data_IF_159367386778
#
_entry.id   IF_159367386778
#
_cell.length_a   1.000
_cell.length_b   1.000
_cell.length_c   1.000
_cell.angle_alpha   90.00
_cell.angle_beta   90.00
_cell.angle_gamma   90.00
#
_symmetry.space_group_name_H-M   'P 1'
#
loop_
_entity.id
_entity.type
_entity.pdbx_description
1 polymer ?
#
# COMPACT_ATOMS: atom_id res chain seq x y z
N UNK A 1 -16.93 1.63 -46.36
CA UNK A 1 -16.21 1.57 -45.16
C UNK A 1 -16.30 1.63 -43.91
N UNK A 2 -16.44 0.83 -42.99
CA UNK A 2 -17.13 1.01 -41.56
C UNK A 2 -16.22 1.48 -40.64
N UNK A 3 -16.25 2.50 -40.01
CA UNK A 3 -16.02 3.19 -39.32
C UNK A 3 -15.53 2.43 -38.06
N UNK A 4 -14.58 1.41 -37.37
CA UNK A 4 -14.27 1.29 -36.43
C UNK A 4 -13.95 1.76 -35.08
N UNK A 5 -14.83 2.89 -34.38
CA UNK A 5 -15.05 3.39 -33.46
C UNK A 5 -14.22 2.48 -32.05
N UNK A 6 -12.91 2.47 -31.87
CA UNK A 6 -12.60 1.79 -31.17
C UNK A 6 -13.21 3.19 -29.56
N UNK A 7 -14.29 2.55 -28.96
CA UNK A 7 -14.15 3.00 -27.65
C UNK A 7 -13.43 3.10 -26.81
N UNK A 8 -12.73 4.15 -26.33
CA UNK A 8 -11.90 4.35 -25.63
C UNK A 8 -12.47 3.77 -24.34
N UNK A 9 -11.79 2.79 -23.85
CA UNK A 9 -12.20 1.89 -22.60
C UNK A 9 -12.37 3.06 -21.15
N UNK A 10 -13.08 3.35 -20.41
CA UNK A 10 -13.18 4.25 -19.14
C UNK A 10 -11.77 3.63 -18.15
N UNK A 11 -10.77 5.18 -18.24
CA UNK A 11 -9.71 3.96 -16.61
C UNK A 11 -10.21 2.97 -16.06
N UNK A 12 -11.34 3.31 -15.61
CA UNK A 12 -11.93 2.68 -14.00
C UNK A 12 -11.78 1.07 -14.34
N UNK A 13 -12.54 0.77 -15.86
CA UNK A 13 -12.13 -0.40 -16.78
C UNK A 13 -11.02 -1.18 -16.34
N UNK A 14 -9.90 -0.62 -16.40
CA UNK A 14 -8.44 -1.30 -16.33
C UNK A 14 -8.01 -1.52 -14.94
N UNK A 15 -8.75 -1.01 -14.10
CA UNK A 15 -8.17 -1.09 -12.89
C UNK A 15 -8.79 -2.59 -12.31
N UNK A 16 -8.16 -3.29 -12.17
CA UNK A 16 -8.76 -5.06 -11.31
C UNK A 16 -9.55 -4.89 -10.30
N UNK A 17 -9.73 -3.91 -9.38
CA UNK A 17 -9.96 -3.67 -8.25
C UNK A 17 -11.80 -3.43 -8.23
N UNK A 18 -12.57 -4.40 -7.25
CA UNK A 18 -13.75 -4.56 -7.41
C UNK A 18 -14.26 -3.57 -6.46
N UNK A 19 -13.66 -4.15 -4.94
CA UNK A 19 -13.64 -3.33 -3.79
C UNK A 19 -12.72 -3.29 -2.30
N UNK A 20 -12.69 -2.84 -1.55
CA UNK A 20 -12.15 -2.69 -0.19
C UNK A 20 -13.11 -2.97 0.86
N UNK A 21 -13.09 -3.89 1.24
CA UNK A 21 -14.02 -4.48 2.76
C UNK A 21 -12.52 -5.19 3.45
N UNK A 22 -13.11 -4.25 4.44
CA UNK A 22 -12.30 -4.89 5.90
C UNK A 22 -10.71 -4.91 5.82
N UNK A 23 -10.42 -3.23 4.92
CA UNK A 23 -9.04 -3.62 4.68
C UNK A 23 -8.45 -4.58 3.91
N UNK A 24 -9.54 -5.50 3.29
CA UNK A 24 -9.12 -6.73 1.63
C UNK A 24 -9.62 -5.94 0.71
N UNK A 25 -8.27 -6.26 -0.49
CA UNK A 25 -8.84 -5.66 -2.26
C UNK A 25 -9.12 -7.02 -2.23
N UNK A 26 -10.59 -6.61 -2.63
CA UNK A 26 -10.84 -7.44 -3.55
C UNK A 26 -10.65 -7.49 -4.77
N UNK A 27 -10.61 -8.31 -6.03
CA UNK A 27 -10.17 -8.07 -7.58
C UNK A 27 -11.40 -8.56 -8.21
N UNK A 28 -11.80 -8.05 -9.50
CA UNK A 28 -12.53 -8.38 -10.38
C UNK A 28 -12.35 -9.93 -10.52
N UNK A 29 -11.88 -10.48 -10.59
CA UNK A 29 -11.35 -12.03 -10.79
C UNK A 29 -12.02 -12.89 -9.29
N UNK A 30 -12.13 -12.15 -8.10
CA UNK A 30 -12.52 -13.12 -7.37
C UNK A 30 -11.56 -13.06 -6.25
N UNK A 31 -10.10 -13.32 -6.51
CA UNK A 31 -9.21 -12.83 -5.35
C UNK A 31 -8.80 -11.97 -4.84
N UNK A 32 -8.31 -12.14 -3.60
CA UNK A 32 -8.20 -10.80 -2.36
C UNK A 32 -6.93 -10.76 -2.25
N UNK A 33 -6.66 -9.84 -2.26
CA UNK A 33 -5.33 -9.66 -1.63
C UNK A 33 -5.30 -8.54 0.20
N UNK A 34 -4.35 -8.58 0.91
CA UNK A 34 -4.38 -7.74 2.14
C UNK A 34 -2.67 -6.89 1.83
N UNK A 35 -2.60 -5.56 1.99
CA UNK A 35 -1.43 -4.83 2.17
C UNK A 35 -1.25 -4.58 3.12
N UNK A 36 -0.10 -4.72 3.80
CA UNK A 36 1.01 -4.71 4.78
C UNK A 36 2.17 -3.24 4.33
N UNK A 37 2.06 -2.58 5.37
CA UNK A 37 2.86 -1.34 5.73
C UNK A 37 4.28 -1.66 6.25
N UNK A 38 5.21 -1.68 5.75
CA UNK A 38 6.59 -2.13 6.86
C UNK A 38 7.42 -0.90 6.79
N UNK A 39 8.34 -1.01 8.12
CA UNK A 39 9.41 -0.09 8.73
C UNK A 39 10.80 -0.56 8.25
N UNK A 40 11.40 0.74 7.40
CA UNK A 40 12.92 0.31 7.45
C UNK A 40 13.85 -0.14 8.24
N UNK A 41 14.84 -0.47 7.73
CA UNK A 41 15.96 -0.87 8.75
C UNK A 41 16.85 -0.14 8.20
N UNK A 42 18.20 0.87 9.10
CA UNK A 42 19.60 1.19 8.44
C UNK A 42 20.33 0.39 8.58
N UNK A 43 20.74 -0.52 7.46
CA UNK A 43 21.62 -1.13 7.38
C UNK A 43 23.17 -0.61 7.79
N UNK A 44 23.34 0.43 7.35
CA UNK A 44 24.82 0.84 7.28
C UNK A 44 24.37 1.40 8.44
N UNK A 45 23.94 1.68 9.50
CA UNK A 45 24.44 1.76 11.19
C UNK A 45 24.61 0.82 12.00
N UNK A 46 24.00 -0.33 11.26
CA UNK A 46 24.60 -1.77 12.14
C UNK A 46 26.16 -2.31 11.53
N UNK A 47 26.78 -3.25 12.71
CA UNK A 47 28.34 -3.66 12.76
C UNK A 47 28.03 -4.96 11.24
N UNK A 48 29.18 -5.38 10.76
CA UNK A 48 29.30 -6.01 9.66
C UNK A 48 28.31 -7.56 10.30
N UNK A 49 28.52 -7.85 10.89
CA UNK A 49 27.87 -9.37 11.85
C UNK A 49 27.01 -9.40 11.82
N UNK A 50 25.77 -7.95 12.25
CA UNK A 50 24.54 -7.66 12.68
C UNK A 50 24.30 -7.77 11.22
N UNK A 51 24.41 -6.92 9.86
CA UNK A 51 23.73 -7.43 8.50
C UNK A 51 24.03 -8.35 8.28
N UNK A 52 25.29 -9.08 8.18
CA UNK A 52 25.01 -10.50 7.81
C UNK A 52 23.66 -11.58 8.66
N UNK A 53 23.59 -11.38 9.86
CA UNK A 53 22.67 -12.34 10.50
C UNK A 53 21.36 -11.19 9.85
N UNK A 54 21.25 -10.23 9.89
CA UNK A 54 19.83 -9.10 9.22
C UNK A 54 19.54 -10.25 7.70
N UNK A 55 20.67 -10.48 6.99
CA UNK A 55 20.24 -10.95 5.63
C UNK A 55 20.15 -12.02 5.75
N UNK A 56 20.52 -13.01 6.52
CA UNK A 56 20.41 -14.27 6.77
C UNK A 56 19.00 -14.92 7.53
N UNK A 57 18.61 -13.93 8.55
CA UNK A 57 17.49 -14.50 8.68
C UNK A 57 16.17 -13.65 8.17
N UNK A 58 16.45 -12.91 6.91
CA UNK A 58 15.32 -12.10 6.16
C UNK A 58 15.58 -13.25 4.72
N UNK A 59 16.51 -14.02 4.74
CA UNK A 59 16.71 -15.54 3.51
C UNK A 59 16.12 -16.35 3.96
N UNK A 60 16.20 -16.86 5.37
CA UNK A 60 15.28 -17.47 6.11
C UNK A 60 13.77 -17.59 6.15
N UNK A 61 13.75 -16.05 5.99
CA UNK A 61 12.20 -16.11 5.86
C UNK A 61 11.34 -16.22 4.70
N UNK A 62 12.40 -15.91 3.88
CA UNK A 62 12.18 -15.96 2.55
C UNK A 62 11.65 -17.53 1.88
N UNK A 63 12.20 -18.15 2.23
CA UNK A 63 12.82 -19.68 1.72
C UNK A 63 11.49 -20.35 2.68
N UNK A 64 10.75 -19.68 4.02
CA UNK A 64 9.66 -20.38 5.12
C UNK A 64 8.48 -19.86 4.37
N UNK A 65 8.39 -18.96 3.19
CA UNK A 65 6.90 -18.92 2.23
C UNK A 65 6.48 -19.84 1.48
N UNK A 66 5.39 -20.78 1.97
CA UNK A 66 4.68 -21.20 1.14
C UNK A 66 3.82 -21.02 -0.13
N UNK A 67 3.72 -19.28 -0.33
CA UNK A 67 2.39 -18.43 -0.68
C UNK A 67 3.46 -17.50 -1.80
N UNK A 68 3.35 -17.28 -2.82
CA UNK A 68 4.00 -15.95 -3.20
C UNK A 68 3.60 -14.43 -2.16
N UNK A 69 4.71 -13.73 -2.33
CA UNK A 69 4.37 -12.09 -2.36
C UNK A 69 4.88 -11.36 -2.84
N UNK A 70 4.31 -9.99 -2.79
CA UNK A 70 5.06 -8.89 -3.81
C UNK A 70 5.64 -8.16 -3.10
N UNK A 71 6.92 -7.42 -3.26
CA UNK A 71 7.17 -6.18 -2.22
C UNK A 71 7.16 -5.13 -3.48
N UNK A 72 6.32 -4.01 -2.86
CA UNK A 72 6.33 -2.38 -3.31
C UNK A 72 6.78 -1.00 -2.74
N UNK A 73 7.73 -1.09 -3.18
CA UNK A 73 8.74 0.32 -2.92
C UNK A 73 8.01 1.76 -3.14
N UNK A 74 7.39 2.60 -2.84
CA UNK A 74 7.25 3.99 -3.10
C UNK A 74 8.09 4.72 -2.57
N UNK A 75 8.82 5.85 -4.07
CA UNK A 75 9.59 6.34 -3.42
C UNK A 75 8.76 7.88 -3.42
N UNK A 76 8.41 8.76 -2.99
CA UNK A 76 7.98 10.45 -3.54
C UNK A 76 9.09 11.12 -3.06
N UNK A 77 8.63 12.51 -3.53
CA UNK A 77 8.94 13.84 -2.57
C UNK A 77 8.53 13.77 -1.50
N UNK A 78 9.49 14.58 -0.73
CA UNK A 78 9.27 14.99 0.93
C UNK A 78 7.83 16.09 0.81
N UNK A 79 6.86 15.74 0.94
CA UNK A 79 6.02 17.06 1.30
C UNK A 79 5.91 17.39 2.77
N UNK A 80 6.46 18.62 2.48
CA UNK A 80 6.62 19.63 3.16
C UNK A 80 5.71 20.76 4.22
N UNK A 81 4.64 20.71 3.14
CA UNK A 81 3.85 21.53 3.23
C UNK A 81 2.57 21.53 4.26
N UNK A 82 2.41 20.29 4.70
CA UNK A 82 1.77 20.34 6.43
C UNK A 82 3.00 20.74 7.41
N UNK A 83 4.02 20.81 7.38
CA UNK A 83 5.03 21.07 7.78
C UNK A 83 5.10 22.67 8.29
N UNK A 84 4.97 23.29 6.84
CA UNK A 84 4.96 24.78 6.47
C UNK A 84 3.81 25.56 6.76
N UNK A 85 2.14 24.65 6.96
CA UNK A 85 1.14 25.26 7.47
C UNK A 85 1.25 25.26 9.02
N UNK A 86 1.62 24.29 9.52
CA UNK A 86 2.07 24.46 11.57
C UNK A 86 2.55 25.43 11.43
N UNK A 87 3.54 25.74 10.89
CA UNK A 87 4.74 26.67 11.07
C UNK A 87 3.87 28.13 10.91
N UNK A 88 3.34 28.66 9.74
CA UNK A 88 2.53 29.67 9.63
C UNK A 88 1.81 29.98 10.39
N UNK A 89 0.96 28.75 10.83
CA UNK A 89 -0.26 28.81 12.61
C UNK A 89 0.23 29.10 13.33
N UNK A 90 1.51 28.88 13.54
CA UNK A 90 2.53 29.32 14.88
C UNK A 90 2.82 30.66 14.80
N UNK A 91 3.18 31.23 13.89
CA UNK A 91 3.44 32.48 13.05
C UNK A 91 2.50 33.64 13.40
N UNK A 92 1.26 33.03 13.08
CA UNK A 92 -0.41 34.09 13.92
C UNK A 92 -0.60 33.95 15.03
N UNK A 93 -0.22 32.84 15.30
CA UNK A 93 -0.58 32.96 16.82
C UNK A 93 0.57 33.85 17.91
N UNK A 94 1.88 33.74 17.47
CA UNK A 94 3.17 34.40 18.44
C UNK A 94 2.71 36.08 18.56
N UNK A 95 3.01 36.29 19.43
CA UNK A 95 3.06 37.58 20.10
C UNK A 95 4.23 38.55 20.25
N UNK A 96 5.82 37.75 20.40
CA UNK A 96 6.82 38.30 20.36
C UNK A 96 7.24 38.51 18.89
N UNK A 97 7.81 40.21 18.76
CA UNK A 97 7.78 40.21 17.00
C UNK A 97 8.77 39.11 16.94
N UNK A 98 10.22 39.39 18.09
CA UNK A 98 11.49 38.55 17.53
C UNK A 98 11.15 36.81 17.52
N UNK A 99 10.46 36.40 17.86
CA UNK A 99 10.12 35.20 17.42
C UNK A 99 9.35 35.09 16.34
N UNK A 100 8.39 36.35 15.73
CA UNK A 100 7.44 36.04 14.47
C UNK A 100 8.93 36.19 13.52
N UNK A 101 9.96 37.07 13.47
CA UNK A 101 10.82 36.93 12.83
C UNK A 101 11.85 35.74 12.43
N UNK A 102 12.05 35.09 13.70
CA UNK A 102 12.77 33.74 13.59
C UNK A 102 11.94 32.54 12.88
N UNK A 103 10.51 32.60 12.99
CA UNK A 103 9.33 31.87 12.25
C UNK A 103 9.38 32.20 10.82
N UNK A 104 9.21 32.92 10.30
CA UNK A 104 9.85 33.76 9.17
C UNK A 104 11.16 32.91 8.39
N UNK A 105 12.10 33.59 9.09
CA UNK A 105 13.39 33.12 8.82
C UNK A 105 13.60 31.37 8.34
N UNK A 106 13.14 30.82 9.30
CA UNK A 106 12.97 29.18 9.80
C UNK A 106 12.06 28.85 8.63
N UNK A 107 10.67 29.31 8.11
CA UNK A 107 9.91 28.73 7.00
C UNK A 107 10.54 28.76 5.75
N UNK A 108 11.46 29.79 5.46
CA UNK A 108 12.42 30.25 4.43
C UNK A 108 13.46 29.13 4.20
N UNK A 109 14.13 29.28 5.04
CA UNK A 109 15.22 27.84 5.47
C UNK A 109 14.76 26.45 4.72
N UNK A 110 13.90 26.04 5.52
CA UNK A 110 12.84 24.59 5.35
C UNK A 110 12.37 24.76 3.58
N UNK A 111 11.44 25.56 3.44
CA UNK A 111 11.57 25.94 1.75
C UNK A 111 12.79 25.66 0.87
N UNK A 112 14.06 26.29 1.23
CA UNK A 112 14.98 26.09 0.42
C UNK A 112 15.74 24.98 0.13
N UNK A 113 15.97 24.66 1.99
CA UNK A 113 16.77 23.42 1.78
C UNK A 113 15.83 22.20 0.94
N UNK A 114 14.90 22.00 1.65
CA UNK A 114 14.33 20.94 0.55
C UNK A 114 14.02 21.27 -0.81
N UNK A 115 14.04 21.77 -1.51
CA UNK A 115 14.00 22.50 -3.01
C UNK A 115 15.77 21.70 -3.54
N UNK A 116 16.60 22.14 -2.73
CA UNK A 116 17.94 21.93 -2.76
C UNK A 116 18.65 20.15 -2.81
N UNK A 117 17.60 19.92 -1.68
CA UNK A 117 18.25 18.41 -0.92
C UNK A 117 17.28 17.45 -1.34
N UNK A 118 16.25 17.79 -2.35
CA UNK A 118 15.90 16.80 -3.16
C UNK A 118 15.30 15.43 -2.46
N UNK A 119 14.88 15.71 -0.89
CA UNK A 119 14.78 14.58 -0.50
C UNK A 119 13.66 13.85 -0.08
N UNK A 120 13.54 12.08 -0.66
CA UNK A 120 12.50 11.64 -1.02
C UNK A 120 12.25 10.65 0.22
N UNK A 121 10.85 10.80 0.64
CA UNK A 121 10.72 9.67 1.16
C UNK A 121 10.11 8.47 1.05
N UNK A 122 10.65 7.42 1.54
CA UNK A 122 10.46 6.10 0.65
C UNK A 122 9.16 4.90 1.89
N UNK A 123 8.44 4.65 1.21
CA UNK A 123 7.12 4.14 2.13
C UNK A 123 7.49 2.01 1.24
N UNK A 124 7.23 1.27 2.51
CA UNK A 124 7.29 -0.06 1.61
C UNK A 124 6.20 -0.83 2.15
N UNK A 125 5.50 -1.74 1.31
CA UNK A 125 4.66 -2.45 1.39
C UNK A 125 4.82 -4.20 0.92
N UNK A 126 3.99 -4.39 1.51
CA UNK A 126 3.57 -6.10 1.18
C UNK A 126 2.74 -6.65 0.81
N UNK A 127 2.27 -6.72 -0.27
CA UNK A 127 0.74 -7.23 -1.10
C UNK A 127 1.23 -8.64 -0.35
N UNK A 128 0.22 -9.35 -0.18
CA UNK A 128 -0.46 -10.98 0.22
C UNK A 128 -1.53 -11.28 -0.43
N UNK A 129 -1.58 -12.15 -1.50
CA UNK A 129 -2.32 -12.72 -2.25
C UNK A 129 -3.23 -13.92 -1.87
N UNK A 130 -4.38 -14.09 -2.07
CA UNK A 130 -4.85 -14.99 -2.01
C UNK A 130 -6.38 -15.48 -3.22
N UNK A 131 -5.81 -16.55 -3.94
CA UNK A 131 -6.38 -16.85 -4.97
C UNK A 131 -7.06 -18.22 -4.68
N UNK A 132 -8.25 -17.95 -4.24
CA UNK A 132 -9.40 -19.11 -4.25
C UNK A 132 -9.57 -19.93 -5.43
N UNK A 133 -9.61 -20.01 -6.59
CA UNK A 133 -9.40 -20.40 -7.80
C UNK A 133 -8.31 -21.52 -8.16
N UNK A 134 -7.23 -21.09 -7.44
CA UNK A 134 -5.60 -21.79 -7.85
C UNK A 134 -6.30 -23.26 -7.42
N UNK A 135 -6.41 -22.76 -6.00
CA UNK A 135 -6.79 -23.84 -4.66
C UNK A 135 -7.89 -25.19 -5.22
N UNK A 136 -8.77 -24.26 -5.94
CA UNK A 136 -9.53 -25.47 -6.70
C UNK A 136 -9.22 -25.95 -7.98
N UNK A 137 -8.40 -25.90 -8.16
CA UNK A 137 -7.34 -26.62 -9.57
C UNK A 137 -6.55 -27.59 -9.38
N UNK A 138 -5.66 -27.41 -8.22
CA UNK A 138 -5.12 -28.40 -7.43
C UNK A 138 -5.57 -29.87 -6.99
N UNK A 139 -7.52 -29.91 -6.98
CA UNK A 139 -7.91 -30.78 -6.38
C UNK A 139 -8.88 -32.18 -7.24
N UNK A 140 -8.82 -32.22 -8.70
CA UNK A 140 -9.68 -32.95 -9.24
C UNK A 140 -9.41 -33.03 -11.00
N UNK A 141 -9.33 -33.56 -11.53
CA UNK A 141 -9.80 -33.90 -13.24
C UNK A 141 -10.46 -33.56 -13.37
N UNK A 142 -11.82 -33.49 -12.87
CA UNK A 142 -13.11 -32.79 -13.70
C UNK A 142 -13.17 -31.20 -13.50
N UNK A 143 -12.08 -30.52 -12.91
CA UNK A 143 -12.32 -28.52 -12.87
C UNK A 143 -11.64 -28.50 -14.48
N UNK A 144 -10.94 -29.31 -15.07
CA UNK A 144 -10.84 -29.03 -16.47
C UNK A 144 -11.71 -28.79 -17.59
N UNK A 145 -12.89 -29.05 -17.26
CA UNK A 145 -14.28 -29.06 -18.30
C UNK A 145 -15.26 -27.73 -18.13
N UNK A 146 -14.82 -27.03 -17.10
CA UNK A 146 -15.43 -25.07 -16.94
C UNK A 146 -14.93 -24.30 -17.58
N UNK A 147 -15.65 -23.56 -18.73
CA UNK A 147 -14.80 -22.08 -19.54
C UNK A 147 -14.38 -21.66 -18.24
N UNK A 148 -12.82 -21.05 -18.39
CA UNK A 148 -12.36 -20.10 -17.41
C UNK A 148 -12.95 -18.86 -17.29
N UNK A 149 -14.46 -18.38 -17.90
CA UNK A 149 -14.61 -17.12 -17.74
C UNK A 149 -16.62 -17.13 -16.85
N UNK A 150 -16.43 -17.98 -16.88
CA UNK A 150 -17.82 -18.54 -15.60
C UNK A 150 -17.82 -17.53 -14.07
N UNK A 151 -16.76 -18.31 -13.83
CA UNK A 151 -16.44 -18.61 -12.58
C UNK A 151 -15.70 -17.04 -11.66
N UNK A 152 -15.12 -16.03 -12.54
CA UNK A 152 -14.85 -14.75 -12.75
C UNK A 152 -15.47 -13.44 -12.32
N UNK A 153 -17.09 -13.33 -12.44
CA UNK A 153 -18.22 -12.48 -12.29
C UNK A 153 -19.11 -13.21 -10.78
N UNK A 154 -18.54 -13.92 -10.14
CA UNK A 154 -20.06 -14.43 -9.23
C UNK A 154 -19.63 -13.90 -8.17
N UNK A 155 -20.26 -12.84 -7.39
CA UNK A 155 -20.08 -12.28 -5.86
C UNK A 155 -19.91 -13.30 -5.11
N UNK A 156 -18.60 -13.32 -4.45
CA UNK A 156 -18.55 -14.03 -3.04
C UNK A 156 -19.11 -13.69 -2.17
N UNK A 157 -20.08 -14.95 -1.72
CA UNK A 157 -20.72 -14.64 -0.41
C UNK A 157 -19.83 -14.26 0.57
N UNK A 158 -20.61 -13.55 1.70
CA UNK A 158 -20.39 -13.51 3.26
C UNK A 158 -19.55 -14.14 4.20
N UNK A 159 -20.15 -15.64 3.78
CA UNK A 159 -19.91 -16.89 4.06
C UNK A 159 -18.35 -17.01 3.41
N UNK A 160 -18.10 -17.08 2.36
CA UNK A 160 -16.62 -17.14 1.67
C UNK A 160 -15.90 -16.55 2.00
N UNK A 161 -16.13 -15.29 2.07
CA UNK A 161 -15.26 -13.77 1.65
C UNK A 161 -14.72 -14.16 3.92
N UNK A 162 -15.06 -13.87 4.69
CA UNK A 162 -14.78 -14.58 6.00
C UNK A 162 -14.07 -15.66 6.12
N UNK A 163 -14.42 -16.81 5.20
CA UNK A 163 -13.42 -18.01 4.97
C UNK A 163 -11.86 -17.38 4.58
N UNK A 164 -11.99 -16.66 3.20
CA UNK A 164 -11.01 -16.29 2.54
C UNK A 164 -10.18 -15.36 3.36
N UNK A 165 -11.01 -14.63 4.23
CA UNK A 165 -10.05 -13.66 4.96
C UNK A 165 -9.16 -14.20 6.33
N UNK A 166 -9.92 -15.36 6.70
CA UNK A 166 -9.16 -15.77 7.77
C UNK A 166 -7.85 -16.97 7.29
N UNK A 167 -8.03 -16.96 5.83
CA UNK A 167 -6.98 -17.47 5.34
C UNK A 167 -5.42 -16.66 5.05
N UNK A 168 -5.89 -15.05 4.79
CA UNK A 168 -5.57 -14.30 4.58
C UNK A 168 -4.88 -13.75 5.98
N UNK A 169 -5.45 -14.00 6.86
CA UNK A 169 -4.71 -13.41 8.16
C UNK A 169 -3.82 -14.36 8.70
N UNK A 170 -4.13 -15.78 8.52
CA UNK A 170 -2.80 -16.56 8.40
C UNK A 170 -1.50 -16.67 7.80
N UNK A 171 -1.91 -16.04 6.39
CA UNK A 171 -0.93 -15.72 5.56
C UNK A 171 -0.05 -14.87 6.18
N UNK A 172 -0.90 -13.48 6.67
CA UNK A 172 -0.60 -11.90 7.58
C UNK A 172 0.60 -12.29 8.73
N UNK A 173 0.10 -13.20 8.95
CA UNK A 173 0.68 -13.83 10.72
C UNK A 173 1.87 -14.23 10.77
N UNK A 174 1.91 -14.99 9.48
CA UNK A 174 3.52 -15.76 8.71
C UNK A 174 4.66 -14.82 8.61
N UNK A 175 4.08 -13.92 7.25
CA UNK A 175 4.87 -12.46 7.21
C UNK A 175 5.56 -12.13 8.26
N UNK A 176 4.02 -11.48 9.68
CA UNK A 176 4.70 -10.71 10.72
C UNK A 176 5.78 -11.23 11.50
N UNK A 177 4.86 -12.23 11.94
CA UNK A 177 6.34 -13.33 12.78
C UNK A 177 7.51 -13.37 12.01
N UNK A 178 7.76 -13.60 10.81
CA UNK A 178 8.87 -14.04 10.01
C UNK A 178 9.92 -12.65 10.51
N UNK A 179 9.31 -11.22 9.53
CA UNK A 179 9.71 -10.22 9.37
C UNK A 179 10.37 -9.77 10.83
N UNK A 180 10.05 -9.83 12.24
CA UNK A 180 9.77 -9.50 13.21
C UNK A 180 10.97 -9.84 13.56
N UNK A 181 11.65 -11.04 13.08
CA UNK A 181 13.42 -11.65 13.63
C UNK A 181 13.89 -10.61 13.01
N UNK A 182 14.07 -9.91 11.62
CA UNK A 182 15.30 -9.45 11.26
C UNK A 182 14.66 -7.87 11.90
N UNK A 183 13.98 -7.44 12.48
CA UNK A 183 13.48 -6.09 12.80
C UNK A 183 12.64 -5.40 12.57
N UNK A 184 11.93 -5.76 10.79
CA UNK A 184 11.30 -4.98 10.69
C UNK A 184 9.83 -5.35 11.03
N UNK A 185 8.68 -4.08 11.52
CA UNK A 185 7.70 -4.25 12.28
C UNK A 185 7.01 -4.18 10.84
N UNK A 186 5.41 -4.50 10.84
CA UNK A 186 4.79 -4.17 9.98
C UNK A 186 3.32 -4.51 10.21
N UNK A 187 2.30 -3.62 9.75
CA UNK A 187 0.96 -3.31 10.50
C UNK A 187 0.32 -3.37 8.69
N UNK A 188 -0.86 -4.08 9.00
CA UNK A 188 -2.25 -3.76 7.90
C UNK A 188 -2.87 -3.14 7.95
N UNK A 189 -2.69 -2.29 6.18
CA UNK A 189 -3.48 -1.22 6.11
C UNK A 189 -5.02 -1.74 6.26
N UNK A 190 -5.54 -0.54 7.28
CA UNK A 190 -7.33 -0.33 6.94
C UNK A 190 -7.48 0.24 5.65
N UNK A 191 -9.16 -0.29 5.52
CA UNK A 191 -9.86 0.55 4.71
C UNK A 191 -9.18 1.70 4.01
N UNK A 192 -9.83 2.50 4.75
CA UNK A 192 -9.71 4.06 4.54
C UNK A 192 -8.14 4.34 4.17
N UNK A 193 -7.09 3.72 4.71
CA UNK A 193 -5.78 3.57 4.35
C UNK A 193 -5.26 3.41 3.24
N UNK A 194 -5.91 1.59 2.91
CA UNK A 194 -5.82 1.52 1.55
C UNK A 194 -6.32 2.31 0.34
N UNK A 195 -7.43 2.67 0.56
CA UNK A 195 -8.19 3.63 -0.31
C UNK A 195 -7.13 4.83 -0.68
N UNK A 196 -7.29 5.15 0.36
CA UNK A 196 -5.77 6.86 0.65
C UNK A 196 -4.14 6.13 -0.65
N UNK A 197 -4.41 5.15 -0.51
CA UNK A 197 -2.85 4.84 -0.74
C UNK A 197 -3.14 4.54 -2.52
N UNK A 198 -4.32 3.41 -3.28
CA UNK A 198 -4.76 3.68 -4.34
C UNK A 198 -5.32 5.05 -4.92
N UNK A 199 -5.64 5.74 -4.14
CA UNK A 199 -6.05 7.20 -4.81
C UNK A 199 -4.44 8.33 -4.83
N UNK A 200 -3.68 7.77 -4.30
CA UNK A 200 -2.14 8.77 -4.83
C UNK A 200 -1.44 7.95 -5.50
N UNK A 201 -1.37 6.73 -5.66
CA UNK A 201 -0.63 6.11 -6.81
C UNK A 201 -1.49 6.16 -8.27
N UNK A 202 -2.75 6.45 -8.36
CA UNK A 202 -3.45 6.44 -9.64
C UNK A 202 -3.38 8.04 -9.86
N UNK A 203 -3.23 9.08 -9.17
CA UNK A 203 -3.80 10.50 -9.19
C UNK A 203 -2.38 11.11 -8.79
N UNK A 204 -0.85 11.07 -9.77
CA UNK A 204 0.62 11.52 -9.34
C UNK A 204 0.12 13.26 -9.27
N UNK A 205 0.37 13.62 -8.26
CA UNK A 205 0.38 14.94 -8.81
C UNK A 205 -0.71 16.08 -7.95
N UNK A 206 -1.80 15.55 -7.73
CA UNK A 206 -3.32 15.84 -6.85
C UNK A 206 -2.96 15.47 -5.27
N UNK A 207 -2.34 16.07 -4.89
CA UNK A 207 -1.37 15.49 -3.08
C UNK A 207 -2.38 16.90 -2.23
N UNK A 208 -3.05 17.50 -3.14
CA UNK A 208 -3.85 18.76 -2.26
C UNK A 208 -4.98 18.79 -2.25
N UNK A 209 -5.92 17.73 -2.43
CA UNK A 209 -7.20 17.74 -2.13
C UNK A 209 -7.45 16.22 -0.85
N UNK A 210 -7.79 16.80 0.38
CA UNK A 210 -7.96 15.78 1.42
C UNK A 210 -9.18 14.83 0.68
N UNK A 211 -9.15 13.52 0.51
CA UNK A 211 -10.49 12.73 0.39
C UNK A 211 -11.45 13.37 1.09
N UNK A 212 -12.70 13.76 0.17
CA UNK A 212 -13.69 13.50 0.73
C UNK A 212 -14.12 12.14 0.57
N UNK A 213 -14.52 11.71 1.89
CA UNK A 213 -14.96 10.15 1.57
C UNK A 213 -16.23 9.83 1.32
N UNK A 214 -17.02 11.25 1.60
CA UNK A 214 -18.44 10.91 1.55
C UNK A 214 -19.11 10.86 0.10
N UNK A 215 -18.34 10.71 -1.11
CA UNK A 215 -18.64 10.45 -2.43
C UNK A 215 -18.69 9.46 -3.06
N UNK A 216 -18.18 8.33 -2.09
CA UNK A 216 -17.79 7.01 -2.90
C UNK A 216 -18.66 5.98 -1.78
N UNK A 217 -19.86 6.40 -0.92
CA UNK A 217 -21.03 5.35 -0.46
C UNK A 217 -22.05 5.88 -1.35
N UNK A 218 -22.25 5.94 -2.43
CA UNK A 218 -23.78 5.78 -3.41
C UNK A 218 -23.82 5.05 -4.21
#
# INVERSE_FOLDING_TARGET
MADTQVKAKATQEFVPVKEVRDGVVVLKDGSLRVLLMASSINLALKSQDEQQAIIGQFQNFLNSLEFTVQFFVESRDLDIRPYIALLEERYAQELDDLMKIQIREYIAFIKDFTERANIMTKNFFIVVPYDPALISRGGGVLGAFLPAGAAANAAISDEQFEQYRTQLEQRTAVIEQGLVRTGVRVVKLGTEEVIELFYKLFNPGELEKPLQVQQLAK
#
